data_IF_837577541957
#
_entry.id   IF_837577541957
#
_cell.length_a   1.000
_cell.length_b   1.000
_cell.length_c   1.000
_cell.angle_alpha   90.00
_cell.angle_beta   90.00
_cell.angle_gamma   90.00
#
_symmetry.space_group_name_H-M   'P 1'
#
loop_
_entity.id
_entity.type
_entity.pdbx_description
1 polymer ?
#
# COMPACT_ATOMS: atom_id res chain seq x y z
N UNK A 1 15.87 9.86 11.71
CA UNK A 1 15.11 11.28 11.06
C UNK A 1 13.56 10.78 11.31
N UNK A 2 12.69 11.60 12.18
CA UNK A 2 11.37 11.29 12.26
C UNK A 2 10.48 12.15 11.52
N UNK A 3 10.11 11.36 9.93
CA UNK A 3 8.92 12.24 9.14
C UNK A 3 7.59 11.86 9.70
N UNK A 4 6.93 12.98 10.36
CA UNK A 4 5.64 12.99 10.71
C UNK A 4 4.66 12.81 9.58
N UNK A 5 3.80 11.69 9.48
CA UNK A 5 2.95 12.12 8.73
C UNK A 5 1.22 12.56 8.91
N UNK A 6 0.09 13.41 8.29
CA UNK A 6 -0.55 14.03 8.14
C UNK A 6 -2.08 13.11 8.91
N UNK A 7 -2.70 13.59 9.80
CA UNK A 7 -4.11 12.76 10.21
C UNK A 7 -4.99 11.97 9.45
N UNK A 8 -4.84 12.55 8.20
CA UNK A 8 -5.88 11.86 6.88
C UNK A 8 -5.01 11.45 5.87
N UNK A 9 -4.83 10.48 5.76
CA UNK A 9 -3.49 10.06 4.72
C UNK A 9 -4.65 9.60 3.64
N UNK A 10 -5.01 10.82 2.68
CA UNK A 10 -5.83 9.95 1.67
C UNK A 10 -5.59 11.09 0.27
N UNK A 11 -5.95 10.76 -0.92
CA UNK A 11 -5.77 11.47 -2.45
C UNK A 11 -5.89 12.97 -2.51
N UNK A 12 -6.55 13.72 -0.91
CA UNK A 12 -6.57 14.64 -1.02
C UNK A 12 -5.86 15.28 -0.01
N UNK A 13 -5.12 14.52 0.42
CA UNK A 13 -3.64 15.36 1.01
C UNK A 13 -2.50 15.00 0.50
N UNK A 14 -2.29 14.30 -1.35
CA UNK A 14 -1.70 13.84 -1.68
C UNK A 14 -0.12 14.98 -1.81
N UNK A 15 0.08 15.80 -2.51
CA UNK A 15 0.33 16.89 -1.83
C UNK A 15 1.75 16.91 -0.50
N UNK A 16 1.25 17.10 0.08
CA UNK A 16 1.42 16.59 1.43
C UNK A 16 2.16 15.41 1.66
N UNK A 17 1.60 14.14 1.59
CA UNK A 17 2.50 13.04 1.41
C UNK A 17 3.54 12.96 0.40
N UNK A 18 3.30 13.06 -0.38
CA UNK A 18 5.02 14.14 -1.40
C UNK A 18 5.67 14.55 -0.71
N UNK A 19 5.48 15.15 -0.08
CA UNK A 19 7.01 15.86 0.47
C UNK A 19 7.34 15.57 1.54
N UNK A 20 6.20 14.60 2.01
CA UNK A 20 6.99 13.45 3.35
C UNK A 20 7.40 12.77 2.73
N UNK A 21 7.75 11.91 1.77
CA UNK A 21 7.92 10.56 1.04
C UNK A 21 9.42 11.51 0.84
N UNK A 22 9.15 12.46 0.46
CA UNK A 22 10.34 13.29 -0.63
C UNK A 22 11.32 13.83 1.07
N UNK A 23 11.01 14.52 1.58
CA UNK A 23 11.30 14.29 2.90
C UNK A 23 12.40 13.44 3.76
N UNK A 24 11.48 11.92 3.50
CA UNK A 24 11.96 10.66 4.14
C UNK A 24 13.24 10.20 3.25
N UNK A 25 13.05 10.02 1.66
CA UNK A 25 14.23 10.00 0.61
C UNK A 25 15.01 10.92 0.42
N UNK A 26 15.37 11.80 0.96
CA UNK A 26 16.27 12.80 0.71
C UNK A 26 16.75 13.11 2.05
N UNK A 27 17.01 12.20 3.40
CA UNK A 27 17.49 11.94 4.43
C UNK A 27 19.09 11.41 4.07
N UNK A 28 19.65 12.01 5.30
CA UNK A 28 21.30 11.39 5.43
C UNK A 28 21.23 10.79 6.17
N UNK A 29 20.17 10.16 7.17
CA UNK A 29 20.29 9.59 8.04
C UNK A 29 20.31 8.34 7.62
N UNK A 30 20.71 7.32 8.11
CA UNK A 30 20.80 5.84 7.79
C UNK A 30 19.44 4.64 8.44
N UNK A 31 18.61 6.08 9.27
CA UNK A 31 17.53 5.43 10.20
C UNK A 31 16.19 6.39 9.84
N UNK A 32 15.04 6.00 9.33
CA UNK A 32 13.93 6.32 8.95
C UNK A 32 13.05 6.33 9.76
N UNK A 33 12.49 6.95 10.49
CA UNK A 33 11.10 6.76 11.13
C UNK A 33 10.12 7.14 10.48
N UNK A 34 9.10 6.75 9.86
CA UNK A 34 7.52 7.06 9.42
C UNK A 34 7.06 7.22 10.26
N UNK A 35 6.31 8.19 11.30
CA UNK A 35 5.78 8.83 12.35
C UNK A 35 4.13 8.75 11.74
N UNK A 36 3.59 7.94 12.00
CA UNK A 36 1.87 7.48 11.58
C UNK A 36 0.94 7.83 13.06
N UNK A 37 1.85 8.40 14.03
CA UNK A 37 1.03 8.50 15.58
C UNK A 37 -0.18 9.55 15.54
N UNK A 38 -0.13 10.36 14.62
CA UNK A 38 -1.24 10.94 14.62
C UNK A 38 -2.41 10.57 13.90
N UNK A 39 -2.24 9.49 12.61
CA UNK A 39 -2.91 9.13 11.52
C UNK A 39 -4.26 8.65 12.24
N UNK A 40 -5.43 9.28 11.74
CA UNK A 40 -6.51 8.24 11.87
C UNK A 40 -7.28 7.87 10.83
N UNK A 41 -6.99 8.10 9.70
CA UNK A 41 -7.86 7.38 8.60
C UNK A 41 -6.41 7.05 7.36
N UNK A 42 -6.45 6.23 6.79
CA UNK A 42 -5.81 6.00 5.30
C UNK A 42 -6.51 5.55 4.05
N UNK A 43 -6.45 6.05 2.46
CA UNK A 43 -7.00 5.38 2.07
C UNK A 43 -5.88 4.25 1.41
N UNK A 44 -6.04 3.71 -0.14
CA UNK A 44 -5.94 2.50 -0.66
C UNK A 44 -4.25 3.49 -1.37
N UNK A 45 -4.57 4.88 -1.98
CA UNK A 45 -3.83 5.79 -2.46
C UNK A 45 -2.76 6.08 -1.91
N UNK A 46 -2.86 6.70 -0.82
CA UNK A 46 -1.87 6.97 0.08
C UNK A 46 -1.19 5.56 0.81
N UNK A 47 -1.49 3.88 0.77
CA UNK A 47 -0.83 3.36 1.49
C UNK A 47 0.05 3.21 0.59
N UNK A 48 -0.43 2.04 -0.99
CA UNK A 48 0.44 2.80 -2.14
C UNK A 48 1.14 3.63 -2.25
N UNK A 49 1.39 4.55 -2.22
CA UNK A 49 2.35 5.73 -2.17
C UNK A 49 3.30 5.68 -0.85
N UNK A 50 2.93 5.59 -0.06
CA UNK A 50 3.59 5.03 1.17
C UNK A 50 4.91 3.74 0.91
N UNK A 51 3.89 2.84 0.52
CA UNK A 51 4.74 1.60 0.43
C UNK A 51 5.66 1.48 -0.62
N UNK A 52 5.59 2.38 -1.91
CA UNK A 52 6.47 2.91 -2.51
C UNK A 52 7.71 3.77 -1.86
N UNK A 53 7.84 4.82 -1.51
CA UNK A 53 8.40 5.20 -0.45
C UNK A 53 9.24 4.63 0.28
N UNK A 54 8.56 3.81 1.19
CA UNK A 54 8.80 3.03 2.10
C UNK A 54 10.08 1.83 1.31
N UNK A 55 9.91 1.48 0.32
CA UNK A 55 11.10 0.51 -0.85
C UNK A 55 11.44 1.28 -0.92
N UNK A 56 11.77 2.60 -1.22
CA UNK A 56 12.66 3.40 -2.17
C UNK A 56 13.76 3.71 -0.82
N UNK A 57 13.25 3.89 0.28
CA UNK A 57 14.17 4.90 0.97
C UNK A 57 15.12 2.95 1.37
N UNK A 58 14.43 2.10 1.72
CA UNK A 58 15.35 0.38 1.41
C UNK A 58 15.80 0.76 0.54
N UNK A 59 15.62 0.56 -0.36
CA UNK A 59 16.77 0.84 -1.95
C UNK A 59 17.91 1.55 -1.46
N UNK A 60 17.84 2.95 -1.00
CA UNK A 60 18.64 3.70 -0.70
C UNK A 60 19.67 3.28 0.78
N UNK A 61 19.62 2.39 1.27
CA UNK A 61 19.94 2.03 2.20
C UNK A 61 19.78 2.16 3.89
N UNK A 62 18.42 3.38 3.67
CA UNK A 62 17.56 3.59 5.00
C UNK A 62 17.26 2.40 5.61
N UNK A 63 17.61 2.54 6.99
CA UNK A 63 16.50 1.20 8.15
C UNK A 63 15.27 2.28 8.22
N UNK A 64 14.54 1.45 7.73
CA UNK A 64 13.38 2.10 7.96
C UNK A 64 12.01 1.81 9.25
N UNK A 65 11.49 2.54 9.92
CA UNK A 65 10.95 2.13 11.36
C UNK A 65 9.81 3.08 11.01
N UNK A 66 8.62 2.21 11.88
CA UNK A 66 7.53 2.67 12.02
C UNK A 66 7.05 3.23 13.80
N UNK A 67 6.75 4.60 14.16
CA UNK A 67 5.62 4.85 14.78
C UNK A 67 4.41 4.41 14.67
N UNK A 68 3.77 3.73 14.60
CA UNK A 68 2.52 2.89 15.03
C UNK A 68 1.51 3.96 15.03
N UNK A 69 0.13 3.88 13.96
CA UNK A 69 -0.63 4.80 14.52
C UNK A 69 -1.75 4.58 15.91
N UNK A 70 -2.10 5.67 16.62
CA UNK A 70 -2.79 5.58 17.88
C UNK A 70 -4.15 4.94 17.97
N UNK A 71 -4.47 4.95 16.61
CA UNK A 71 -6.10 4.46 16.17
C UNK A 71 -5.63 3.33 15.83
N UNK A 72 -5.88 2.41 16.76
CA UNK A 72 -6.20 0.56 16.77
C UNK A 72 -6.49 0.05 15.70
N UNK A 73 -7.93 0.33 15.18
CA UNK A 73 -8.29 0.16 14.26
C UNK A 73 -7.65 0.14 12.73
N UNK A 74 -6.90 1.43 12.63
CA UNK A 74 -6.38 1.88 11.69
C UNK A 74 -4.60 1.06 11.73
N UNK A 75 -4.21 0.89 12.80
CA UNK A 75 -3.00 0.15 12.66
C UNK A 75 -3.48 -1.31 12.71
N UNK A 76 -4.59 -2.12 13.36
CA UNK A 76 -4.63 -3.60 12.92
C UNK A 76 -5.00 -3.65 11.41
N UNK A 77 -5.77 -2.55 10.64
CA UNK A 77 -5.69 -2.72 8.93
C UNK A 77 -4.32 -2.48 8.21
N UNK A 78 -3.57 -1.64 8.55
CA UNK A 78 -1.99 -1.41 8.00
C UNK A 78 -1.76 -3.20 8.65
N UNK A 79 -1.43 -3.53 9.57
CA UNK A 79 -0.91 -5.05 9.46
C UNK A 79 -1.73 -6.34 8.85
N UNK A 80 -2.79 -5.87 9.24
CA UNK A 80 -3.73 -7.15 7.72
C UNK A 80 -3.30 -6.60 6.63
N UNK A 81 -2.89 -5.80 6.11
CA UNK A 81 -2.41 -5.51 4.50
C UNK A 81 -1.22 -5.86 4.31
N UNK A 82 -0.16 -6.19 5.33
CA UNK A 82 0.76 -6.49 4.87
C UNK A 82 1.92 -4.72 4.70
N UNK A 83 1.43 -3.86 5.32
CA UNK A 83 2.03 -2.50 5.47
C UNK A 83 2.88 -2.88 5.98
N UNK A 84 3.67 -3.10 7.17
CA UNK A 84 4.89 -3.18 8.17
C UNK A 84 5.91 -3.61 7.17
N UNK A 85 5.10 -5.07 6.71
CA UNK A 85 6.47 -5.50 5.82
C UNK A 85 7.54 -4.77 4.62
N UNK A 86 6.88 -3.98 4.30
CA UNK A 86 7.36 -3.03 3.37
C UNK A 86 9.20 -2.22 3.95
N UNK A 87 9.03 -2.25 4.90
CA UNK A 87 10.07 -1.60 5.67
C UNK A 87 10.94 -2.44 6.64
N UNK A 88 10.71 -3.80 6.21
CA UNK A 88 11.50 -5.25 6.94
C UNK A 88 11.08 -5.46 8.22
N UNK A 89 10.21 -5.20 8.42
CA UNK A 89 9.63 -5.71 9.69
C UNK A 89 9.40 -6.79 9.67
N UNK A 90 9.33 -7.96 10.26
CA UNK A 90 8.61 -9.41 9.75
C UNK A 90 6.91 -8.81 9.55
N UNK A 91 6.65 -10.18 8.88
CA UNK A 91 5.45 -9.98 8.33
C UNK A 91 4.60 -11.03 9.34
N UNK A 92 4.16 -10.29 10.65
CA UNK A 92 3.36 -11.01 11.51
C UNK A 92 2.52 -11.37 10.89
N UNK A 93 1.89 -12.30 11.59
CA UNK A 93 0.82 -13.54 11.21
C UNK A 93 -0.50 -13.02 10.24
N UNK A 94 -0.24 -11.90 9.37
CA UNK A 94 -0.94 -11.12 8.96
C UNK A 94 -2.50 -12.18 8.42
N UNK A 95 -3.57 -12.01 9.20
CA UNK A 95 -4.78 -12.64 8.92
C UNK A 95 -5.55 -11.68 7.70
N UNK A 96 -5.38 -12.19 6.41
CA UNK A 96 -6.05 -11.44 5.54
C UNK A 96 -7.45 -11.93 5.91
N UNK A 97 -8.52 -11.29 6.13
CA UNK A 97 -9.91 -11.66 6.36
C UNK A 97 -9.87 -11.25 4.50
N UNK A 98 -11.69 -11.91 4.31
CA UNK A 98 -12.59 -12.62 2.91
C UNK A 98 -12.46 -10.64 2.24
N UNK A 99 -12.50 -10.16 2.78
CA UNK A 99 -12.60 -8.81 2.35
C UNK A 99 -11.47 -8.04 1.90
N UNK A 100 -10.58 -8.58 2.01
CA UNK A 100 -8.90 -7.68 2.10
C UNK A 100 -8.05 -8.46 1.04
N UNK A 101 -7.13 -7.69 -0.23
CA UNK A 101 -6.06 -8.15 -0.85
C UNK A 101 -4.71 -7.56 -0.25
N UNK A 102 -4.07 -8.41 0.03
CA UNK A 102 -2.45 -8.37 0.12
C UNK A 102 -1.50 -7.39 -0.21
N UNK A 103 -1.21 -6.36 0.56
CA UNK A 103 -0.58 -5.18 -0.65
C UNK A 103 1.02 -5.57 -0.88
N UNK A 104 0.94 -5.87 -2.10
CA UNK A 104 2.22 -7.22 -2.78
C UNK A 104 2.45 -6.11 -4.08
N UNK A 105 4.07 -6.19 -4.21
CA UNK A 105 5.18 -5.58 -5.51
C UNK A 105 4.58 -6.89 -5.72
N UNK A 106 4.97 -6.60 -7.00
CA UNK A 106 3.99 -7.53 -8.50
C UNK A 106 5.75 -7.28 -9.33
N UNK A 107 6.52 -8.33 -9.59
CA UNK A 107 7.52 -8.33 -10.88
C UNK A 107 7.08 -8.95 -12.42
N UNK A 108 5.84 -9.73 -12.07
CA UNK A 108 4.60 -9.72 -12.80
C UNK A 108 3.75 -9.97 -12.92
N UNK A 109 2.69 -10.09 -13.96
CA UNK A 109 1.58 -10.14 -13.61
C UNK A 109 0.93 -11.47 -13.16
N UNK A 110 -0.09 -11.56 -12.06
CA UNK A 110 -0.28 -12.73 -11.66
C UNK A 110 -2.24 -13.18 -11.31
N UNK A 111 -1.71 -14.00 -11.77
CA UNK A 111 -3.55 -13.95 -12.52
C UNK A 111 -4.23 -14.92 -11.35
N UNK A 112 -3.41 -15.62 -10.21
CA UNK A 112 -4.28 -15.84 -9.01
C UNK A 112 -4.89 -14.35 -8.17
N UNK A 113 -3.84 -13.56 -8.42
CA UNK A 113 -4.22 -12.14 -7.66
C UNK A 113 -5.43 -11.55 -7.96
N UNK A 114 -5.52 -11.30 -9.90
CA UNK A 114 -6.94 -11.00 -10.18
C UNK A 114 -8.30 -11.38 -9.76
N UNK A 115 -8.45 -12.63 -9.55
CA UNK A 115 -9.34 -13.58 -8.66
C UNK A 115 -9.39 -13.33 -6.95
N UNK A 116 -8.34 -12.75 -6.72
CA UNK A 116 -7.99 -12.36 -5.60
C UNK A 116 -8.87 -11.27 -5.43
N UNK A 117 -8.78 -10.26 -5.82
CA UNK A 117 -9.30 -8.92 -6.09
C UNK A 117 -10.69 -8.90 -6.38
N UNK A 118 -11.23 -9.55 -7.13
CA UNK A 118 -12.48 -10.31 -7.89
C UNK A 118 -13.28 -10.70 -6.90
N UNK A 119 -12.67 -11.62 -5.81
CA UNK A 119 -12.99 -12.30 -4.50
C UNK A 119 -13.48 -11.20 -3.47
N UNK A 120 -12.56 -10.22 -3.51
CA UNK A 120 -13.05 -9.27 -2.39
C UNK A 120 -14.08 -8.37 -3.09
N UNK A 121 -14.02 -7.75 -4.56
CA UNK A 121 -15.28 -6.87 -5.23
C UNK A 121 -16.53 -7.75 -5.01
N UNK A 122 -16.49 -9.00 -5.28
CA UNK A 122 -17.66 -9.40 -5.52
C UNK A 122 -18.27 -10.39 -4.61
N UNK A 123 -18.01 -10.67 -3.15
CA UNK A 123 -18.20 -11.11 -1.80
C UNK A 123 -19.74 -10.56 -1.46
N UNK A 124 -19.73 -9.80 -1.57
CA UNK A 124 -20.85 -8.93 -0.95
C UNK A 124 -21.65 -8.63 -2.23
N UNK A 125 -21.87 -8.66 -3.30
CA UNK A 125 -22.77 -8.23 -4.51
C UNK A 125 -23.05 -9.44 -5.03
N UNK A 126 -24.46 -9.86 -5.21
CA UNK A 126 -25.20 -10.68 -6.36
C UNK A 126 -24.79 -10.35 -7.30
N UNK A 127 -23.77 -10.71 -8.81
CA UNK A 127 -23.71 -10.23 -10.02
C UNK A 127 -24.04 -11.35 -10.72
N UNK A 128 -24.14 -11.17 -11.81
CA UNK A 128 -24.30 -11.88 -13.47
C UNK A 128 -23.46 -12.41 -13.70
N UNK A 129 -23.23 -13.33 -14.09
CA UNK A 129 -21.46 -13.82 -14.61
C UNK A 129 -20.71 -13.02 -16.04
N UNK A 130 -22.25 -12.50 -16.56
CA UNK A 130 -21.90 -11.23 -18.00
C UNK A 130 -20.86 -10.17 -16.94
N UNK A 131 -21.86 -9.38 -15.85
CA UNK A 131 -20.87 -8.30 -15.50
C UNK A 131 -20.05 -8.88 -14.88
N UNK A 132 -19.71 -10.11 -14.07
CA UNK A 132 -18.26 -10.63 -13.08
C UNK A 132 -16.98 -10.73 -14.57
N UNK A 133 -17.32 -11.16 -15.82
CA UNK A 133 -16.59 -11.22 -16.62
C UNK A 133 -15.82 -10.02 -17.30
N UNK A 134 -17.31 -9.22 -17.22
CA UNK A 134 -17.00 -7.43 -17.79
C UNK A 134 -15.19 -6.96 -16.35
N UNK A 135 -15.81 -7.06 -15.46
CA UNK A 135 -15.42 -6.63 -14.19
C UNK A 135 -13.88 -7.57 -14.18
N UNK A 136 -13.99 -8.71 -14.62
CA UNK A 136 -12.43 -9.22 -14.63
C UNK A 136 -11.50 -8.67 -15.70
N UNK A 137 -12.50 -8.68 -16.83
CA UNK A 137 -11.51 -7.97 -18.34
C UNK A 137 -10.76 -6.28 -17.75
N UNK A 138 -11.77 -5.64 -16.97
CA UNK A 138 -11.43 -4.36 -16.39
C UNK A 138 -9.85 -4.27 -15.15
N UNK A 139 -10.10 -5.19 -14.33
CA UNK A 139 -9.14 -5.28 -13.33
C UNK A 139 -7.94 -5.77 -14.38
N UNK A 140 -8.28 -6.83 -14.93
CA UNK A 140 -7.08 -7.13 -15.76
C UNK A 140 -6.23 -6.12 -16.56
N UNK A 141 -7.23 -5.29 -17.25
CA UNK A 141 -6.63 -4.51 -18.35
C UNK A 141 -6.05 -3.29 -17.41
N UNK A 142 -7.04 -3.13 -15.83
CA UNK A 142 -5.84 -1.85 -15.25
C UNK A 142 -4.77 -2.45 -14.65
N UNK A 143 -4.31 -3.85 -14.30
CA UNK A 143 -3.08 -4.25 -13.58
C UNK A 143 -2.18 -4.50 -14.76
N UNK A 144 -2.67 -4.82 -16.08
CA UNK A 144 -1.36 -4.89 -17.39
C UNK A 144 -1.16 -3.54 -17.56
N UNK A 145 -1.75 -2.28 -17.60
CA UNK A 145 -1.64 -0.71 -17.81
C UNK A 145 -0.91 -0.60 -16.87
N UNK A 146 -1.16 -0.73 -15.29
CA UNK A 146 0.09 -0.18 -14.46
C UNK A 146 0.86 -1.07 -14.38
N UNK A 147 1.15 -2.18 -14.89
CA UNK A 147 2.19 -3.03 -14.69
C UNK A 147 3.20 -2.08 -15.88
N UNK A 148 2.60 -2.25 -17.37
CA UNK A 148 2.91 -1.85 -18.87
C UNK A 148 3.92 -0.17 -18.12
N UNK A 149 2.92 0.37 -17.61
CA UNK A 149 3.57 1.94 -17.66
C UNK A 149 4.41 2.07 -16.01
N UNK A 150 4.75 1.18 -15.07
CA UNK A 150 5.50 0.83 -14.16
C UNK A 150 7.00 0.33 -14.71
N UNK A 151 7.20 0.06 -15.91
CA UNK A 151 8.70 -0.20 -16.69
C UNK A 151 9.42 1.25 -17.40
N UNK A 152 9.27 2.00 -16.35
CA UNK A 152 10.16 3.24 -16.42
C UNK A 152 11.37 2.99 -16.58
N UNK A 153 12.44 3.22 -17.23
CA UNK A 153 13.86 3.20 -17.36
C UNK A 153 14.43 3.82 -15.92
N UNK A 154 15.13 2.70 -15.46
CA UNK A 154 15.88 3.01 -13.70
C UNK A 154 16.94 4.14 -14.02
#
# INVERSE_FOLDING_TARGET
MDVKFPPYLTIRTARSLVNKCEEALGSRQRDVNFDLSISVFSDPFAVTLLAGAIKACVKKGHRVQFVKPNVKKLDEWFDSIGFYAFGGADPGSAKYSERQVELRRFSNLDPTYTEQVLGVLCNDIRMSERVRDSLRMSVNEMLTNAFDHSQSPE
#
